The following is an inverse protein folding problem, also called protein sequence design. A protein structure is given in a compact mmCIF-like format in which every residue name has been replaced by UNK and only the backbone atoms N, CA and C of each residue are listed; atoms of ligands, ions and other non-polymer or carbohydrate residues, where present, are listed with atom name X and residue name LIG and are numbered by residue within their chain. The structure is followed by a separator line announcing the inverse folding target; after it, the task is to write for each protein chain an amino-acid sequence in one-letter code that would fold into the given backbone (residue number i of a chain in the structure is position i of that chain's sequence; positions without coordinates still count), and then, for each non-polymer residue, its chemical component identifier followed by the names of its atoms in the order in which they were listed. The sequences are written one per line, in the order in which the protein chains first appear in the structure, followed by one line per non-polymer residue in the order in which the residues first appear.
data_IF_706518857742
#
_entry.id   IF_706518857742
#
_cell.length_a   1.000
_cell.length_b   1.000
_cell.length_c   1.000
_cell.angle_alpha   90.00
_cell.angle_beta   90.00
_cell.angle_gamma   90.00
#
_symmetry.space_group_name_H-M   'P 1'
#
loop_
_entity.id
_entity.type
_entity.pdbx_description
1 polymer ?
#
# COMPACT_ATOMS: atom_id res chain seq x y z
N UNK A 1 8.95 -26.64 10.10
CA UNK A 1 9.35 -26.30 11.47
C UNK A 1 8.12 -25.67 12.58
N UNK A 2 8.53 -26.43 13.78
CA UNK A 2 8.15 -25.29 14.79
C UNK A 2 8.43 -23.78 15.06
N UNK A 3 7.68 -22.82 15.52
CA UNK A 3 8.29 -21.99 15.55
C UNK A 3 9.39 -21.57 16.79
N UNK A 4 8.99 -22.44 17.77
CA UNK A 4 9.87 -23.08 18.91
C UNK A 4 11.10 -22.87 18.72
N UNK A 5 11.41 -23.07 17.38
CA UNK A 5 13.11 -23.66 17.21
C UNK A 5 13.59 -22.76 16.71
N UNK A 6 14.63 -22.26 17.73
CA UNK A 6 15.99 -21.64 17.51
C UNK A 6 17.08 -21.68 16.46
N UNK A 7 17.06 -21.25 15.35
CA UNK A 7 17.80 -21.16 14.38
C UNK A 7 19.13 -20.28 14.36
N UNK A 8 20.44 -20.88 14.66
CA UNK A 8 21.70 -20.14 14.21
C UNK A 8 21.82 -20.03 12.68
N UNK A 9 21.88 -18.93 12.30
CA UNK A 9 21.72 -18.19 10.78
C UNK A 9 23.54 -19.05 10.67
N UNK A 10 24.23 -18.48 10.93
CA UNK A 10 25.60 -18.75 10.73
C UNK A 10 25.84 -20.46 10.40
N UNK A 11 25.13 -21.10 10.57
CA UNK A 11 24.88 -22.59 11.09
C UNK A 11 24.45 -23.09 9.74
N UNK A 12 23.93 -22.78 9.10
CA UNK A 12 23.24 -23.11 8.06
C UNK A 12 23.72 -22.51 6.31
N UNK A 13 23.41 -23.38 5.45
CA UNK A 13 24.08 -23.49 4.06
C UNK A 13 23.48 -21.89 3.73
N UNK A 14 23.99 -21.18 2.57
CA UNK A 14 23.01 -20.77 1.62
C UNK A 14 21.88 -21.07 1.37
N UNK A 15 21.89 -22.07 0.55
CA UNK A 15 20.35 -22.72 0.46
C UNK A 15 19.41 -22.11 1.37
N UNK A 16 19.95 -22.55 2.61
CA UNK A 16 19.20 -23.25 4.01
C UNK A 16 18.47 -21.55 4.41
N UNK A 17 19.50 -20.86 4.25
CA UNK A 17 19.24 -19.18 4.52
C UNK A 17 18.34 -18.70 3.99
N UNK A 18 18.36 -19.03 2.35
CA UNK A 18 17.35 -18.48 1.52
C UNK A 18 15.43 -19.13 2.05
N UNK A 19 15.82 -20.74 1.82
CA UNK A 19 14.09 -21.41 2.60
C UNK A 19 14.04 -20.95 3.54
N UNK A 20 14.58 -20.14 4.85
CA UNK A 20 14.21 -19.45 5.96
C UNK A 20 13.82 -17.98 5.73
N UNK A 21 13.87 -17.37 4.48
CA UNK A 21 13.30 -16.14 4.24
C UNK A 21 12.28 -16.39 3.12
N UNK A 22 12.42 -17.69 2.83
CA UNK A 22 10.53 -18.34 1.77
C UNK A 22 9.55 -17.75 2.41
N UNK A 23 8.83 -17.12 1.48
CA UNK A 23 7.30 -16.50 2.20
C UNK A 23 6.44 -17.92 1.53
N UNK A 24 5.28 -18.13 2.74
CA UNK A 24 4.42 -19.32 2.12
C UNK A 24 3.60 -18.37 0.58
N UNK A 25 3.41 -19.80 0.17
CA UNK A 25 3.53 -19.57 -1.52
C UNK A 25 2.09 -18.80 -1.90
N UNK A 26 1.64 -17.47 -2.27
CA UNK A 26 0.65 -17.21 -2.52
C UNK A 26 0.44 -17.87 -3.86
N UNK A 27 -0.82 -18.89 -3.75
CA UNK A 27 -1.40 -19.72 -4.99
C UNK A 27 -2.37 -18.59 -5.37
N UNK A 28 -2.32 -17.68 -6.67
CA UNK A 28 -3.26 -17.53 -7.22
C UNK A 28 -3.29 -18.14 -7.85
N UNK A 29 -4.57 -19.43 -7.88
CA UNK A 29 -4.68 -20.47 -8.70
C UNK A 29 -4.97 -20.50 -10.25
N UNK A 30 -4.40 -21.27 -11.31
CA UNK A 30 -4.93 -20.63 -12.81
C UNK A 30 -6.80 -20.64 -12.18
N UNK A 31 -7.39 -21.12 -11.18
CA UNK A 31 -8.68 -21.06 -11.01
C UNK A 31 -8.99 -19.45 -11.07
N UNK A 32 -8.47 -19.18 -9.88
CA UNK A 32 -8.74 -17.54 -9.38
C UNK A 32 -8.43 -16.64 -10.08
N UNK A 33 -7.69 -16.66 -11.25
CA UNK A 33 -7.26 -16.13 -12.45
C UNK A 33 -8.34 -15.93 -13.46
N UNK A 34 -8.54 -17.38 -13.96
CA UNK A 34 -10.25 -17.68 -15.07
C UNK A 34 -11.57 -16.76 -14.24
N UNK A 35 -11.76 -17.31 -13.07
CA UNK A 35 -13.08 -16.45 -12.71
C UNK A 35 -12.85 -15.40 -12.37
N UNK A 36 -11.71 -14.51 -11.88
CA UNK A 36 -11.51 -13.33 -11.78
C UNK A 36 -11.90 -12.60 -13.61
N UNK A 37 -11.24 -13.36 -14.74
CA UNK A 37 -11.20 -13.10 -15.83
C UNK A 37 -12.78 -13.13 -16.50
N UNK A 38 -13.59 -14.06 -16.05
CA UNK A 38 -15.45 -14.31 -16.11
C UNK A 38 -15.68 -13.10 -15.58
N UNK A 39 -15.11 -12.30 -14.33
CA UNK A 39 -15.97 -11.50 -13.48
C UNK A 39 -15.94 -10.00 -14.20
N UNK A 40 -14.58 -9.79 -14.47
CA UNK A 40 -14.08 -9.14 -15.59
C UNK A 40 -15.11 -8.76 -16.90
N UNK A 41 -15.21 -9.89 -17.36
CA UNK A 41 -15.88 -9.90 -18.87
C UNK A 41 -17.56 -9.91 -18.65
N UNK A 42 -18.36 -10.02 -17.36
CA UNK A 42 -19.53 -10.22 -17.27
C UNK A 42 -19.93 -8.65 -16.75
N UNK A 43 -19.02 -7.88 -15.66
CA UNK A 43 -19.25 -6.22 -15.46
C UNK A 43 -18.70 -5.68 -16.48
N UNK A 44 -18.25 -5.79 -17.65
CA UNK A 44 -18.09 -4.95 -18.91
C UNK A 44 -19.37 -5.09 -19.66
N UNK A 45 -20.02 -6.50 -20.21
CA UNK A 45 -20.76 -6.80 -20.95
C UNK A 45 -22.09 -6.70 -20.50
N UNK A 46 -22.38 -6.65 -18.51
CA UNK A 46 -23.69 -6.45 -18.11
C UNK A 46 -23.48 -5.40 -16.91
N UNK A 47 -23.32 -4.57 -17.05
CA UNK A 47 -22.77 -3.51 -15.43
C UNK A 47 -23.56 -3.78 -14.31
N UNK A 48 -24.31 -2.96 -13.83
CA UNK A 48 -25.09 -3.17 -12.42
C UNK A 48 -25.62 -4.09 -12.29
N UNK A 49 -26.19 -5.31 -13.66
CA UNK A 49 -26.95 -6.13 -13.29
C UNK A 49 -25.88 -7.10 -13.03
N UNK A 50 -25.00 -7.34 -13.43
CA UNK A 50 -23.75 -8.13 -12.99
C UNK A 50 -23.55 -8.12 -11.72
N UNK A 51 -23.45 -6.58 -11.39
CA UNK A 51 -23.06 -6.37 -9.58
C UNK A 51 -23.61 -6.95 -8.83
N UNK A 52 -25.46 -6.58 -8.73
CA UNK A 52 -26.06 -7.24 -8.05
C UNK A 52 -26.50 -8.77 -8.20
N UNK A 53 -26.25 -9.50 -9.30
CA UNK A 53 -26.00 -11.14 -9.37
C UNK A 53 -24.84 -11.38 -8.47
N UNK A 54 -24.00 -10.92 -8.51
CA UNK A 54 -22.94 -11.52 -7.78
C UNK A 54 -22.71 -11.30 -6.14
N UNK A 55 -23.34 -10.03 -5.65
CA UNK A 55 -23.44 -9.54 -4.77
C UNK A 55 -24.44 -10.41 -3.99
N UNK A 56 -25.51 -11.23 -4.45
CA UNK A 56 -26.74 -11.94 -4.26
C UNK A 56 -25.89 -13.68 -3.81
N UNK A 57 -24.89 -13.84 -4.94
CA UNK A 57 -24.28 -14.70 -4.99
C UNK A 57 -22.67 -14.76 -4.23
N UNK A 58 -22.15 -13.77 -3.83
CA UNK A 58 -21.11 -13.91 -2.81
C UNK A 58 -21.17 -13.22 -1.61
N UNK A 59 -22.32 -12.19 -1.55
CA UNK A 59 -22.32 -11.53 0.05
C UNK A 59 -23.47 -12.07 0.71
N UNK A 60 -24.12 -12.37 -0.36
CA UNK A 60 -25.66 -13.47 0.12
C UNK A 60 -26.92 -12.39 0.62
N UNK A 61 -26.75 -11.30 -0.29
CA UNK A 61 -27.45 -9.47 0.11
C UNK A 61 -27.60 -9.36 -1.27
N UNK A 62 -29.36 -9.27 -0.95
CA UNK A 62 -30.26 -8.22 -2.45
C UNK A 62 -29.92 -6.79 -2.15
N UNK A 63 -28.88 -6.52 -3.34
CA UNK A 63 -28.98 -5.11 -2.63
C UNK A 63 -30.08 -4.06 -4.02
N UNK A 64 -30.67 -3.16 -3.31
CA UNK A 64 -31.98 -2.52 -4.02
C UNK A 64 -31.31 -1.06 -4.80
N UNK A 65 -30.72 -0.75 -4.24
CA UNK A 65 -29.56 0.44 -4.41
C UNK A 65 -28.11 -0.07 -4.27
N UNK A 66 -27.31 0.48 -5.58
CA UNK A 66 -25.70 0.24 -5.30
C UNK A 66 -25.57 1.32 -4.54
N UNK A 67 -25.53 2.17 -5.04
CA UNK A 67 -24.99 3.61 -4.25
C UNK A 67 -25.63 3.70 -2.87
N UNK A 68 -25.23 4.34 -1.96
CA UNK A 68 -25.36 4.51 -0.32
C UNK A 68 -25.77 5.60 -0.63
N UNK A 69 -27.02 5.83 0.50
CA UNK A 69 -27.94 7.39 -0.11
C UNK A 69 -26.92 7.70 1.48
N UNK A 70 -27.35 9.61 0.76
CA UNK A 70 -26.39 10.51 1.99
C UNK A 70 -27.01 10.29 3.53
N UNK A 71 -28.79 10.06 3.57
CA UNK A 71 -29.25 9.84 4.98
C UNK A 71 -28.86 8.74 5.23
N UNK A 72 -28.57 7.63 4.80
CA UNK A 72 -27.58 6.50 5.59
C UNK A 72 -26.15 6.19 5.95
N UNK A 73 -25.28 7.63 5.07
CA UNK A 73 -24.03 7.91 5.65
C UNK A 73 -24.59 8.82 6.74
N UNK A 74 -25.45 9.51 6.73
CA UNK A 74 -25.30 10.31 8.22
C UNK A 74 -25.93 9.84 9.47
N UNK A 75 -26.87 8.89 9.45
CA UNK A 75 -27.52 8.24 10.07
C UNK A 75 -26.34 7.30 10.67
N UNK A 76 -25.24 6.44 9.74
CA UNK A 76 -24.36 5.74 10.50
C UNK A 76 -23.37 6.45 12.01
N UNK A 77 -23.21 7.58 11.60
CA UNK A 77 -22.47 8.26 12.60
C UNK A 77 -23.62 8.20 13.79
N UNK A 78 -24.64 8.23 14.15
CA UNK A 78 -25.45 8.12 15.21
C UNK A 78 -25.63 6.85 16.19
N UNK A 79 -25.41 6.32 15.53
CA UNK A 79 -25.16 4.94 15.59
C UNK A 79 -24.07 4.24 16.69
N UNK A 80 -22.95 4.82 16.35
CA UNK A 80 -21.82 4.70 17.13
C UNK A 80 -21.39 5.81 18.16
N UNK A 81 -20.39 4.93 18.85
CA UNK A 81 -20.23 5.85 20.34
C UNK A 81 -19.30 6.63 19.94
N UNK A 82 -19.72 8.21 21.25
CA UNK A 82 -18.66 9.22 21.22
C UNK A 82 -17.59 8.87 21.36
N UNK A 83 -16.85 7.87 22.37
CA UNK A 83 -15.39 7.41 22.18
C UNK A 83 -15.04 7.25 20.96
N UNK A 84 -15.51 6.07 19.88
CA UNK A 84 -15.05 5.49 18.68
C UNK A 84 -14.94 6.74 17.89
N UNK A 85 -15.58 7.85 17.76
CA UNK A 85 -15.66 9.07 16.87
C UNK A 85 -14.57 9.96 17.34
N UNK A 86 -14.25 9.96 18.64
CA UNK A 86 -13.14 10.35 19.23
C UNK A 86 -11.76 10.25 18.66
N UNK A 87 -11.79 8.93 19.28
CA UNK A 87 -10.61 7.91 18.72
C UNK A 87 -10.35 8.12 17.15
N UNK A 88 -11.24 8.03 16.29
CA UNK A 88 -11.23 8.41 14.75
C UNK A 88 -10.45 10.09 14.61
N UNK A 89 -11.23 10.99 15.15
CA UNK A 89 -10.88 11.92 15.01
C UNK A 89 -9.37 12.35 15.28
N UNK A 90 -9.20 11.87 16.81
CA UNK A 90 -7.34 11.98 16.93
C UNK A 90 -6.72 10.89 14.83
N UNK A 91 -7.22 9.77 15.34
CA UNK A 91 -6.20 9.32 13.98
C UNK A 91 -6.01 10.01 12.39
N UNK A 92 -7.10 10.54 12.50
CA UNK A 92 -7.38 11.58 11.35
C UNK A 92 -6.54 12.19 11.23
N UNK A 93 -6.59 13.54 12.12
CA UNK A 93 -5.44 14.63 12.74
C UNK A 93 -4.39 14.47 12.39
N UNK A 94 -3.44 13.19 12.90
CA UNK A 94 -2.60 12.63 13.00
C UNK A 94 -2.05 12.38 11.42
N UNK A 95 -3.03 11.35 11.13
CA UNK A 95 -2.96 11.35 9.40
C UNK A 95 -2.64 12.09 8.71
N UNK A 96 -3.36 13.54 8.67
CA UNK A 96 -3.69 14.60 8.02
C UNK A 96 -2.33 15.24 8.32
N UNK A 97 -2.03 15.15 9.51
CA UNK A 97 -0.37 16.09 9.85
C UNK A 97 0.46 15.41 9.10
N UNK A 98 0.94 14.34 9.29
CA UNK A 98 2.27 13.57 8.36
C UNK A 98 1.91 14.12 6.88
N UNK A 99 0.23 13.63 6.51
CA UNK A 99 0.13 13.09 5.04
C UNK A 99 0.61 14.86 4.23
N UNK A 100 0.39 16.07 5.01
CA UNK A 100 0.23 17.40 3.97
C UNK A 100 1.61 17.67 4.55
N UNK A 101 2.79 17.06 5.00
CA UNK A 101 4.41 17.13 5.54
C UNK A 101 4.51 16.55 4.18
N UNK A 102 3.81 15.32 3.41
CA UNK A 102 4.67 14.78 2.43
C UNK A 102 4.72 15.51 1.11
N UNK A 103 3.58 16.47 0.87
CA UNK A 103 3.74 17.89 -0.18
C UNK A 103 5.16 18.06 -0.87
N UNK A 104 5.02 17.81 -2.10
CA UNK A 104 6.50 17.84 -3.10
C UNK A 104 6.61 19.43 -3.40
N UNK A 105 7.61 19.64 -2.71
CA UNK A 105 8.54 21.22 -3.43
C UNK A 105 8.43 20.87 -4.89
N UNK A 106 8.16 22.00 -5.78
CA UNK A 106 8.29 22.64 -6.81
C UNK A 106 9.37 22.35 -7.45
N UNK A 107 10.04 21.85 -8.41
CA UNK A 107 11.33 21.72 -9.04
C UNK A 107 11.16 23.11 -10.03
N UNK A 108 11.87 23.99 -10.28
CA UNK A 108 12.17 25.44 -11.15
C UNK A 108 13.55 25.35 -11.65
N UNK A 109 14.14 25.03 -12.46
CA UNK A 109 15.49 25.34 -12.58
C UNK A 109 16.20 25.77 -13.90
N UNK A 110 16.54 26.87 -14.38
CA UNK A 110 17.34 27.43 -15.44
C UNK A 110 18.44 26.30 -15.85
N UNK A 111 18.62 25.04 -16.65
CA UNK A 111 19.38 24.47 -16.76
C UNK A 111 20.31 24.67 -17.53
N UNK A 112 20.66 25.89 -18.33
CA UNK A 112 21.62 26.91 -18.83
C UNK A 112 20.90 28.07 -18.83
N UNK A 113 21.21 29.66 -19.46
CA UNK A 113 20.69 30.42 -19.48
C UNK A 113 19.11 30.69 -20.35
N UNK A 114 18.31 31.03 -20.31
CA UNK A 114 17.24 31.30 -21.23
C UNK A 114 16.61 29.53 -21.26
N UNK A 115 16.84 28.28 -20.78
CA UNK A 115 16.21 27.08 -20.51
C UNK A 115 15.95 26.66 -19.70
N UNK A 116 14.34 26.90 -19.19
CA UNK A 116 13.48 27.15 -17.93
C UNK A 116 13.06 25.43 -17.57
N UNK A 117 13.33 24.68 -17.24
CA UNK A 117 12.44 23.37 -16.69
C UNK A 117 12.26 23.10 -15.41
N UNK A 118 10.93 22.53 -15.40
CA UNK A 118 10.13 22.44 -14.30
C UNK A 118 9.44 20.77 -14.05
N UNK A 119 8.99 20.69 -12.66
CA UNK A 119 8.28 19.78 -12.52
C UNK A 119 7.14 20.08 -11.56
N UNK A 120 5.72 20.14 -12.33
CA UNK A 120 4.79 20.13 -11.56
C UNK A 120 4.16 19.31 -10.87
N UNK A 121 3.10 19.30 -10.01
CA UNK A 121 2.19 17.93 -8.91
C UNK A 121 1.07 18.79 -9.69
N UNK A 122 0.16 17.20 -9.79
CA UNK A 122 -1.38 17.49 -10.26
C UNK A 122 -1.90 15.98 -9.77
N UNK A 123 -3.21 16.40 -8.84
CA UNK A 123 -4.04 15.38 -8.66
C UNK A 123 -4.21 14.29 -9.22
N UNK A 124 -4.21 12.78 -9.31
CA UNK A 124 -4.87 12.08 -9.65
C UNK A 124 -6.69 12.16 -10.03
N UNK A 125 -6.98 12.61 -11.03
CA UNK A 125 -8.50 13.28 -11.13
C UNK A 125 -9.62 12.14 -10.15
N UNK A 126 -9.35 10.57 -10.54
CA UNK A 126 -10.68 10.08 -9.80
C UNK A 126 -9.81 8.94 -9.55
N UNK A 127 -10.29 8.75 -8.17
CA UNK A 127 -9.74 7.64 -7.52
C UNK A 127 -10.77 6.50 -6.99
N UNK A 128 -10.56 5.28 -7.30
CA UNK A 128 -11.20 4.50 -6.17
C UNK A 128 -10.77 3.77 -5.13
N UNK A 129 -11.60 3.61 -3.90
CA UNK A 129 -11.39 2.98 -2.80
C UNK A 129 -11.88 1.62 -2.35
N UNK A 130 -10.98 0.48 -2.56
CA UNK A 130 -11.66 -0.87 -1.85
C UNK A 130 -11.38 -0.66 -0.65
N UNK A 131 -12.74 -0.64 0.17
CA UNK A 131 -12.82 -2.02 1.70
C UNK A 131 -12.92 -2.92 1.72
N UNK A 132 -11.93 -3.66 1.86
CA UNK A 132 -13.06 -4.85 2.55
C UNK A 132 -13.86 -5.31 3.18
N UNK A 133 -14.86 -5.95 3.21
CA UNK A 133 -15.41 -6.43 4.39
C UNK A 133 -15.23 -7.90 4.94
N UNK A 134 -16.01 -8.27 5.69
CA UNK A 134 -16.10 -9.56 6.82
C UNK A 134 -16.37 -9.28 8.16
N UNK A 135 -15.90 -9.91 8.98
CA UNK A 135 -16.20 -9.75 10.34
C UNK A 135 -15.28 -9.00 11.43
N UNK A 136 -14.50 -7.95 10.33
CA UNK A 136 -14.23 -6.97 11.21
C UNK A 136 -14.23 -5.95 10.05
N UNK A 137 -14.92 -5.00 10.72
CA UNK A 137 -14.78 -3.18 9.71
C UNK A 137 -13.69 -2.49 10.18
N UNK A 138 -12.98 -2.54 8.62
CA UNK A 138 -11.73 -2.10 8.16
C UNK A 138 -12.03 -0.82 7.97
N UNK A 139 -12.20 0.03 9.04
CA UNK A 139 -12.78 1.87 8.84
C UNK A 139 -11.35 2.47 9.12
N UNK A 140 -10.15 1.93 9.49
CA UNK A 140 -8.87 2.44 9.51
C UNK A 140 -8.60 2.62 8.16
N UNK A 141 -8.65 1.47 7.28
CA UNK A 141 -8.19 1.50 5.59
C UNK A 141 -8.83 2.97 5.01
N UNK A 142 -10.02 3.16 5.86
CA UNK A 142 -10.79 4.67 4.87
C UNK A 142 -10.24 5.14 5.18
N UNK A 143 -9.83 6.09 6.74
CA UNK A 143 -8.64 6.82 6.88
C UNK A 143 -7.82 6.74 6.58
N UNK A 144 -6.94 5.89 5.87
CA UNK A 144 -5.73 5.56 5.32
C UNK A 144 -5.43 6.10 4.13
N UNK A 145 -6.77 5.57 3.46
CA UNK A 145 -7.16 5.91 1.39
C UNK A 145 -7.66 7.53 0.98
N UNK A 146 -8.40 7.71 1.97
CA UNK A 146 -9.61 9.01 1.92
C UNK A 146 -9.23 10.10 2.42
N UNK A 147 -8.03 10.04 3.42
CA UNK A 147 -7.40 11.18 3.98
C UNK A 147 -6.25 11.91 3.03
N UNK A 148 -5.38 11.08 2.00
CA UNK A 148 -4.20 11.49 1.01
C UNK A 148 -4.88 11.93 -0.22
N UNK A 149 -5.94 10.76 -0.38
CA UNK A 149 -6.98 11.35 -1.25
C UNK A 149 -7.39 12.83 -1.33
N UNK A 150 -8.35 12.98 -0.31
CA UNK A 150 -8.31 14.56 -0.16
C UNK A 150 -7.16 15.90 -0.12
N UNK A 151 -6.27 15.29 0.68
CA UNK A 151 -5.17 16.12 0.51
C UNK A 151 -4.13 16.29 -0.86
N UNK A 152 -4.56 14.93 -1.63
CA UNK A 152 -3.91 15.44 -3.06
C UNK A 152 -5.02 16.25 -3.59
N UNK A 153 -5.92 16.21 -3.37
CA UNK A 153 -7.15 17.15 -4.28
C UNK A 153 -7.55 16.30 -5.62
N UNK A 154 -7.76 15.36 -5.03
CA UNK A 154 -8.50 14.33 -5.68
C UNK A 154 -9.74 14.67 -5.93
N UNK A 155 -10.35 14.54 -7.60
CA UNK A 155 -12.11 15.50 -8.00
C UNK A 155 -13.10 14.55 -7.34
N UNK A 156 -13.07 13.53 -7.98
CA UNK A 156 -13.64 11.92 -7.33
C UNK A 156 -12.81 10.77 -6.86
N UNK A 157 -13.16 11.02 -5.72
CA UNK A 157 -13.22 9.59 -4.93
C UNK A 157 -14.38 8.63 -4.75
N UNK A 158 -14.45 7.49 -4.91
CA UNK A 158 -15.34 6.61 -5.19
C UNK A 158 -14.99 5.09 -4.26
N UNK A 159 -16.24 5.27 -3.20
CA UNK A 159 -15.85 4.14 -2.20
C UNK A 159 -16.37 2.86 -2.55
N UNK A 160 -16.16 1.21 -3.09
CA UNK A 160 -16.86 0.39 -2.41
C UNK A 160 -16.39 -0.59 -1.55
N UNK A 161 -17.09 -1.10 -0.88
CA UNK A 161 -17.15 -1.97 -0.01
C UNK A 161 -18.70 -3.27 0.34
N UNK A 162 -18.31 -4.63 0.64
CA UNK A 162 -19.22 -5.32 0.39
C UNK A 162 -20.16 -5.23 1.33
N UNK A 163 -21.36 -5.22 0.60
CA UNK A 163 -22.99 -4.86 1.35
C UNK A 163 -23.28 -6.31 2.53
N UNK A 164 -23.76 -6.07 4.01
CA UNK A 164 -23.91 -4.49 4.40
C UNK A 164 -22.66 -3.83 4.86
N UNK A 165 -22.45 -2.29 4.44
CA UNK A 165 -21.69 -1.60 5.06
C UNK A 165 -21.77 -1.25 6.11
N UNK A 166 -20.65 -1.40 6.97
CA UNK A 166 -20.49 -1.66 8.45
C UNK A 166 -20.87 0.29 8.61
N UNK A 167 -21.45 0.69 9.79
CA UNK A 167 -21.76 2.12 10.55
C UNK A 167 -20.30 2.49 10.85
N UNK A 168 -19.31 2.25 10.92
CA UNK A 168 -17.69 2.39 11.04
C UNK A 168 -17.17 3.09 9.96
N UNK A 169 -17.33 2.14 9.07
CA UNK A 169 -16.68 2.52 7.59
C UNK A 169 -17.75 3.90 6.77
N UNK A 170 -18.84 3.76 6.78
CA UNK A 170 -19.76 5.07 6.28
C UNK A 170 -19.58 6.37 7.07
N UNK A 171 -19.46 6.06 8.85
CA UNK A 171 -18.55 7.16 9.46
C UNK A 171 -17.32 7.83 9.20
N UNK A 172 -16.83 6.85 8.90
CA UNK A 172 -14.82 7.47 8.84
C UNK A 172 -15.27 7.96 6.98
N UNK A 173 -15.80 7.12 6.38
CA UNK A 173 -15.74 8.16 4.92
C UNK A 173 -16.78 9.41 5.04
N UNK A 174 -17.61 9.69 5.70
CA UNK A 174 -17.89 10.85 6.08
C UNK A 174 -17.64 11.82 6.96
N UNK A 175 -16.39 11.54 7.71
CA UNK A 175 -15.18 12.27 7.95
C UNK A 175 -14.00 12.60 7.60
N UNK A 176 -13.86 11.14 6.91
CA UNK A 176 -13.23 11.90 5.66
C UNK A 176 -13.25 12.77 4.31
N UNK A 177 -14.72 12.65 4.34
CA UNK A 177 -15.09 13.82 2.47
C UNK A 177 -15.54 13.28 1.63
N UNK A 178 -15.96 11.34 2.25
CA UNK A 178 -16.23 10.73 0.85
C UNK A 178 -17.61 10.78 0.95
N UNK A 179 -18.30 11.00 -0.51
CA UNK A 179 -19.82 11.43 -0.58
C UNK A 179 -20.37 10.17 -1.57
N UNK A 180 -19.72 9.42 -2.17
CA UNK A 180 -19.57 8.82 -3.40
C UNK A 180 -19.53 7.09 -2.66
N UNK A 181 -20.31 6.49 -2.29
CA UNK A 181 -20.03 5.13 -1.78
C UNK A 181 -20.84 3.79 -2.36
N UNK A 182 -20.80 2.58 -2.71
CA UNK A 182 -21.16 1.78 -3.00
C UNK A 182 -21.02 0.64 -2.52
N UNK A 183 -22.53 -0.18 -2.61
CA UNK A 183 -22.75 -1.50 -1.67
C UNK A 183 -21.99 -2.48 -2.57
N UNK A 184 -20.47 -2.59 -3.36
CA UNK A 184 -20.53 -3.77 -4.13
C UNK A 184 -19.34 -4.04 -3.34
N UNK A 185 -18.41 -5.26 -3.13
CA UNK A 185 -17.21 -5.93 -3.10
C UNK A 185 -16.97 -6.96 -3.94
N UNK A 186 -15.46 -7.46 -3.46
CA UNK A 186 -15.10 -8.74 -4.32
C UNK A 186 -14.50 -8.05 -5.25
N UNK A 187 -13.98 -8.63 -6.23
CA UNK A 187 -13.29 -8.36 -7.84
C UNK A 187 -14.56 -7.75 -8.25
N UNK A 188 -16.16 -8.16 -8.43
CA UNK A 188 -16.61 -7.11 -9.16
C UNK A 188 -17.04 -5.55 -8.92
N UNK A 189 -16.40 -5.60 -7.63
CA UNK A 189 -16.20 -4.25 -7.19
C UNK A 189 -14.98 -2.86 -8.02
N UNK A 190 -13.72 -4.07 -8.00
CA UNK A 190 -12.95 -3.44 -8.67
C UNK A 190 -13.10 -3.58 -10.30
N UNK A 191 -13.80 -4.61 -10.95
CA UNK A 191 -14.07 -4.60 -12.31
C UNK A 191 -14.70 -3.14 -12.29
N UNK A 192 -15.67 -2.61 -11.53
CA UNK A 192 -16.70 -1.78 -11.97
C UNK A 192 -15.75 -0.59 -11.35
N UNK A 193 -15.15 -0.27 -10.84
CA UNK A 193 -14.19 0.94 -10.69
C UNK A 193 -13.68 1.17 -11.83
N UNK A 194 -12.87 0.39 -12.19
CA UNK A 194 -11.95 0.06 -13.25
C UNK A 194 -12.37 0.28 -14.66
N UNK A 195 -13.63 -0.20 -15.05
CA UNK A 195 -14.74 -0.40 -16.47
C UNK A 195 -15.57 0.53 -16.43
N UNK A 196 -16.03 1.06 -14.87
CA UNK A 196 -17.49 1.65 -14.90
C UNK A 196 -18.56 1.02 -15.29
N UNK A 197 -19.74 1.11 -14.67
CA UNK A 197 -20.95 1.02 -14.94
C UNK A 197 -21.60 1.78 -14.78
N UNK A 198 -22.96 1.81 -15.60
CA UNK A 198 -24.20 2.44 -15.34
C UNK A 198 -24.45 3.61 -14.25
N UNK A 199 -23.88 2.80 -12.62
CA UNK A 199 -23.95 3.60 -11.40
C UNK A 199 -22.71 4.20 -10.92
N UNK A 200 -21.70 2.85 -11.57
CA UNK A 200 -20.64 3.35 -10.61
C UNK A 200 -19.68 3.80 -11.70
N UNK A 201 -18.89 4.84 -11.56
CA UNK A 201 -18.17 5.84 -12.41
C UNK A 201 -16.77 5.29 -12.62
N UNK A 202 -16.34 5.07 -13.67
CA UNK A 202 -14.91 4.59 -13.92
C UNK A 202 -13.87 5.22 -13.41
N UNK A 203 -12.68 5.19 -12.81
CA UNK A 203 -11.83 5.74 -11.86
C UNK A 203 -10.15 5.09 -12.72
N UNK A 204 -9.64 6.34 -12.43
CA UNK A 204 -7.71 6.37 -13.29
C UNK A 204 -7.22 5.93 -12.02
N UNK A 205 -7.59 5.41 -11.11
CA UNK A 205 -6.58 4.60 -10.14
C UNK A 205 -7.34 4.03 -8.65
N UNK A 206 -6.97 2.88 -8.23
CA UNK A 206 -8.09 1.78 -7.84
C UNK A 206 -7.24 1.66 -6.27
N UNK A 207 -6.93 1.91 -5.00
CA UNK A 207 -6.74 1.56 -3.69
C UNK A 207 -7.48 0.54 -3.37
N UNK A 208 -6.40 0.14 -2.23
CA UNK A 208 -7.25 -0.45 -1.17
C UNK A 208 -6.64 -2.12 -1.16
N UNK A 209 -6.15 -3.24 0.08
CA UNK A 209 -6.03 -4.08 0.02
C UNK A 209 -7.46 -5.15 0.05
N UNK A 210 -7.62 -6.01 -0.32
CA UNK A 210 -8.31 -7.48 -0.42
C UNK A 210 -8.14 -8.89 -0.37
N UNK A 211 -8.98 -9.48 -0.25
CA UNK A 211 -8.92 -11.24 -0.37
C UNK A 211 -7.89 -11.55 -1.70
N UNK A 212 -7.56 -12.64 -2.32
CA UNK A 212 -6.82 -13.01 -3.88
C UNK A 212 -7.25 -13.22 -4.61
N UNK A 213 -9.05 -12.75 -4.70
CA UNK A 213 -9.69 -12.39 -5.94
C UNK A 213 -9.76 -10.88 -6.32
N UNK A 214 -9.52 -9.95 -5.18
CA UNK A 214 -9.10 -8.06 -5.29
C UNK A 214 -8.10 -8.51 -5.81
N UNK A 215 -6.86 -9.10 -5.28
CA UNK A 215 -5.93 -8.94 -5.53
C UNK A 215 -5.48 -9.38 -7.05
N UNK A 216 -6.09 -10.42 -7.50
CA UNK A 216 -5.76 -10.65 -8.91
C UNK A 216 -6.66 -9.99 -10.32
N UNK A 217 -7.70 -9.50 -9.22
CA UNK A 217 -8.86 -8.16 -10.20
C UNK A 217 -7.99 -7.23 -10.14
N UNK A 218 -7.00 -6.39 -9.36
CA UNK A 218 -6.55 -5.21 -9.46
C UNK A 218 -4.93 -6.10 -10.33
N UNK A 219 -4.96 -6.89 -10.59
CA UNK A 219 -3.62 -7.07 -11.73
C UNK A 219 -4.12 -7.00 -12.62
N UNK A 220 -4.80 -7.84 -12.77
CA UNK A 220 -5.73 -8.20 -14.41
C UNK A 220 -5.83 -6.79 -14.77
N UNK A 221 -6.67 -5.83 -13.72
CA UNK A 221 -6.97 -4.30 -14.41
C UNK A 221 -6.02 -3.19 -15.13
N UNK A 222 -4.95 -3.63 -13.86
CA UNK A 222 -3.80 -2.59 -13.94
C UNK A 222 -2.71 -3.00 -15.71
N UNK A 223 -3.06 -4.10 -16.02
CA UNK A 223 -2.80 -4.41 -17.56
C UNK A 223 -3.47 -4.69 -18.75
N UNK A 224 -4.71 -4.10 -18.88
CA UNK A 224 -5.47 -3.45 -19.50
C UNK A 224 -5.62 -2.35 -20.05
N UNK A 225 -5.54 -1.35 -21.45
CA UNK A 225 -5.47 -0.44 -21.78
C UNK A 225 -7.17 -0.02 -21.32
N UNK A 226 -7.63 -0.40 -21.05
CA UNK A 226 -9.37 0.15 -20.65
C UNK A 226 -9.41 -0.11 -19.08
N UNK A 227 -8.32 -0.25 -18.60
CA UNK A 227 -8.26 -0.63 -17.52
C UNK A 227 -8.13 0.52 -16.18
N UNK A 228 -7.77 0.48 -15.27
CA UNK A 228 -7.32 1.34 -14.06
C UNK A 228 -5.47 1.39 -13.58
N UNK A 229 -5.13 2.23 -13.60
CA UNK A 229 -3.98 2.11 -12.33
C UNK A 229 -3.94 1.37 -10.64
N UNK A 230 -3.61 0.76 -10.38
CA UNK A 230 -3.44 0.27 -8.98
C UNK A 230 -2.67 1.29 -8.13
N UNK A 231 -2.62 0.57 -6.66
CA UNK A 231 -1.42 1.43 -5.51
C UNK A 231 -0.41 0.39 -5.76
N UNK A 232 -0.54 -0.52 -5.11
CA UNK A 232 0.78 -1.74 -5.69
C UNK A 232 0.26 -2.98 -4.89
N UNK A 233 1.15 -4.13 -5.14
CA UNK A 233 0.86 -5.25 -5.41
C UNK A 233 1.38 -5.67 -4.24
N UNK A 234 0.03 -6.28 -3.65
CA UNK A 234 0.25 -6.71 -2.23
C UNK A 234 0.14 -8.31 -1.79
N UNK A 235 0.59 -9.41 -0.70
CA UNK A 235 0.39 -10.57 -0.48
C UNK A 235 -0.11 -10.36 0.78
N UNK A 236 0.01 -11.42 1.39
CA UNK A 236 -0.19 -11.38 3.34
C UNK A 236 0.59 -11.05 3.85
N UNK A 237 -0.22 -10.34 5.07
CA UNK A 237 0.28 -9.59 5.69
C UNK A 237 2.10 -10.24 6.55
N UNK A 238 3.10 -9.28 6.97
CA UNK A 238 4.10 -10.02 7.95
C UNK A 238 5.08 -9.08 8.90
N UNK A 239 5.15 -9.41 9.44
CA UNK A 239 6.08 -8.64 10.65
C UNK A 239 7.54 -9.52 10.91
N UNK A 240 8.65 -8.52 10.76
CA UNK A 240 10.03 -8.98 11.34
C UNK A 240 10.28 -7.86 12.07
N UNK A 241 10.83 -8.97 13.55
CA UNK A 241 11.28 -8.23 14.76
C UNK A 241 12.84 -8.76 14.92
N UNK A 242 13.46 -7.09 15.06
CA UNK A 242 14.98 -7.29 15.48
C UNK A 242 14.92 -7.27 17.48
N UNK A 243 15.55 -7.56 18.05
CA UNK A 243 15.69 -7.59 19.00
C UNK A 243 16.75 -8.12 20.00
N UNK A 244 17.46 -7.15 20.57
CA UNK A 244 18.88 -7.44 21.76
C UNK A 244 18.58 -8.09 22.60
N UNK A 245 19.28 -8.17 23.49
CA UNK A 245 19.44 -8.98 25.16
C UNK A 245 18.29 -8.07 25.77
N UNK A 246 18.16 -6.78 26.03
CA UNK A 246 17.86 -5.95 26.82
C UNK A 246 16.12 -5.87 26.57
N UNK A 247 16.02 -5.80 25.03
CA UNK A 247 13.85 -6.16 24.56
C UNK A 247 13.15 -6.80 26.03
N UNK A 248 12.02 -6.22 26.01
CA UNK A 248 11.03 -7.17 26.52
C UNK A 248 10.71 -8.49 25.96
N UNK A 249 10.74 -9.45 25.96
CA UNK A 249 9.98 -10.72 25.65
C UNK A 249 8.95 -10.56 25.30
N UNK A 250 7.79 -9.96 26.12
CA UNK A 250 6.64 -9.84 26.26
C UNK A 250 6.19 -9.04 25.25
N UNK A 251 6.80 -7.88 24.73
CA UNK A 251 6.49 -6.85 24.13
C UNK A 251 6.92 -7.52 22.21
N UNK A 252 8.08 -8.24 22.31
CA UNK A 252 8.02 -9.04 20.86
C UNK A 252 7.10 -9.68 20.57
N UNK A 253 6.85 -10.87 21.48
CA UNK A 253 6.04 -11.70 21.45
C UNK A 253 4.45 -11.38 21.11
N UNK A 254 3.85 -9.96 21.44
CA UNK A 254 2.90 -9.01 21.20
C UNK A 254 3.01 -8.66 19.66
N UNK A 255 3.73 -8.57 19.19
CA UNK A 255 4.34 -7.53 18.16
C UNK A 255 3.82 -9.12 17.15
N UNK A 256 4.99 -9.73 17.36
CA UNK A 256 4.89 -10.64 16.51
C UNK A 256 3.33 -11.62 16.20
N UNK A 257 2.64 -11.69 17.47
CA UNK A 257 1.43 -12.07 17.52
C UNK A 257 0.08 -11.60 16.79
N UNK A 258 0.00 -9.72 16.76
CA UNK A 258 -0.50 -9.08 15.90
C UNK A 258 -0.38 -9.00 14.80
N UNK A 259 0.25 -9.63 14.00
CA UNK A 259 0.86 -10.01 12.85
C UNK A 259 0.09 -10.96 12.00
N UNK A 260 0.45 -12.07 13.35
CA UNK A 260 -0.05 -14.05 13.18
C UNK A 260 -1.00 -14.12 13.25
N UNK A 261 -2.18 -13.26 13.66
CA UNK A 261 -3.78 -13.63 13.64
C UNK A 261 -4.47 -12.80 12.48
N UNK A 262 -3.70 -12.14 11.67
CA UNK A 262 -4.40 -11.15 10.88
C UNK A 262 -4.68 -12.61 9.59
N UNK A 263 -3.61 -13.51 9.12
CA UNK A 263 -4.25 -14.54 8.64
C UNK A 263 -3.19 -15.94 8.48
N UNK A 264 -3.85 -17.20 8.00
CA UNK A 264 -3.24 -18.17 7.99
C UNK A 264 -1.73 -18.42 7.39
N UNK A 265 -2.01 -17.29 6.23
CA UNK A 265 -0.83 -16.90 4.90
C UNK A 265 0.28 -15.85 5.62
N UNK A 266 0.10 -15.16 6.80
CA UNK A 266 0.97 -14.18 7.38
C UNK A 266 2.39 -14.74 7.78
N UNK A 267 3.26 -14.27 7.86
CA UNK A 267 4.63 -14.73 8.36
C UNK A 267 5.40 -13.78 9.39
N UNK A 268 5.77 -14.23 10.16
CA UNK A 268 6.92 -13.42 11.69
C UNK A 268 7.89 -14.02 11.82
N UNK A 269 8.73 -13.15 11.72
CA UNK A 269 10.56 -13.51 11.82
C UNK A 269 11.35 -12.41 13.06
N UNK A 270 11.81 -13.14 13.76
CA UNK A 270 12.16 -12.78 15.04
C UNK A 270 14.15 -13.11 15.01
N UNK A 271 14.71 -11.58 14.28
CA UNK A 271 16.05 -11.67 14.52
C UNK A 271 16.99 -10.94 15.95
N UNK A 272 17.92 -11.72 16.48
CA UNK A 272 18.12 -11.89 17.30
C UNK A 272 19.80 -11.93 17.17
N UNK A 273 20.70 -11.18 18.09
CA UNK A 273 22.21 -11.36 18.39
C UNK A 273 22.20 -12.23 19.69
N UNK A 274 20.84 -13.22 20.36
CA UNK A 274 20.75 -13.39 21.84
C UNK A 274 20.03 -14.50 21.52
N UNK A 275 20.63 -16.08 21.78
CA UNK A 275 19.59 -17.11 21.76
C UNK A 275 18.65 -17.17 22.94
N UNK A 276 19.40 -16.16 23.97
CA UNK A 276 18.26 -17.04 25.45
C UNK A 276 17.12 -15.41 25.02
N UNK A 277 17.42 -14.58 24.25
CA UNK A 277 16.31 -13.56 24.12
C UNK A 277 15.41 -14.93 23.04
N UNK A 278 15.60 -15.08 22.32
CA UNK A 278 15.10 -15.80 21.15
C UNK A 278 14.29 -17.05 21.82
N UNK A 279 14.52 -18.07 22.85
CA UNK A 279 14.14 -18.54 24.16
C UNK A 279 13.28 -18.07 24.70
N UNK A 280 13.26 -16.93 25.21
CA UNK A 280 12.25 -16.27 25.87
C UNK A 280 11.20 -15.26 25.22
N UNK A 281 11.25 -15.33 24.16
CA UNK A 281 10.03 -14.95 23.31
C UNK A 281 9.50 -16.02 22.79
N UNK A 282 10.22 -17.23 22.18
CA UNK A 282 9.06 -18.24 21.96
C UNK A 282 8.20 -18.78 23.29
N UNK A 283 8.48 -19.14 24.86
CA UNK A 283 8.05 -19.08 25.55
C UNK A 283 6.97 -18.22 25.97
N UNK A 284 7.44 -16.48 25.79
CA UNK A 284 6.21 -15.59 26.12
C UNK A 284 5.19 -15.84 24.42
N UNK A 285 5.34 -16.49 23.52
CA UNK A 285 4.47 -16.29 22.36
C UNK A 285 3.69 -17.59 22.33
N UNK A 286 4.06 -18.78 23.09
CA UNK A 286 2.78 -19.93 23.20
C UNK A 286 2.32 -19.34 24.11
N UNK A 287 2.85 -18.46 25.60
CA UNK A 287 1.73 -18.16 26.70
C UNK A 287 0.57 -17.28 26.40
N UNK A 288 1.42 -16.26 25.60
CA UNK A 288 0.05 -15.25 24.81
C UNK A 288 -0.98 -15.72 23.76
N UNK A 289 -0.64 -16.99 23.25
CA UNK A 289 -1.14 -17.52 22.28
C UNK A 289 -2.24 -18.17 22.64
N UNK A 290 -2.25 -18.55 24.05
CA UNK A 290 -2.94 -19.54 24.95
C UNK A 290 -4.36 -19.03 24.58
N UNK A 291 -4.28 -17.29 25.27
CA UNK A 291 -5.14 -16.50 25.70
C UNK A 291 -6.43 -15.62 24.30
N UNK A 292 -5.43 -15.90 23.39
CA UNK A 292 -6.38 -14.93 21.67
C UNK A 292 -7.53 -15.92 21.44
N UNK A 293 -8.44 -14.94 20.83
CA UNK A 293 -9.14 -15.77 20.57
C UNK A 293 -9.43 -16.45 19.01
N UNK A 294 -8.09 -15.70 18.37
CA UNK A 294 -7.50 -16.62 16.86
C UNK A 294 -7.03 -16.85 16.81
N UNK A 295 -6.49 -17.92 18.53
CA UNK A 295 -5.06 -18.69 18.23
C UNK A 295 -4.77 -19.86 16.99
N UNK A 296 -6.12 -20.28 16.66
CA UNK A 296 -6.02 -21.26 15.67
C UNK A 296 -5.17 -20.58 13.87
N UNK A 297 -5.37 -19.74 13.75
CA UNK A 297 -4.95 -18.88 12.64
C UNK A 297 -3.60 -18.09 12.96
N UNK A 298 -3.57 -17.69 14.25
CA UNK A 298 -1.64 -17.43 14.21
C UNK A 298 -0.92 -18.48 14.47
N UNK A 299 -1.38 -19.33 14.93
CA UNK A 299 -1.00 -21.41 15.02
C UNK A 299 -0.61 -21.64 13.19
N UNK A 300 -1.34 -21.82 12.61
CA UNK A 300 -0.87 -21.84 11.31
C UNK A 300 0.30 -20.65 11.01
N UNK A 301 -0.32 -19.33 11.10
CA UNK A 301 0.94 -18.45 10.32
C UNK A 301 2.46 -18.51 11.32
N UNK A 302 2.23 -19.31 12.58
CA UNK A 302 3.47 -19.22 13.37
C UNK A 302 4.01 -20.74 12.57
N UNK A 303 3.25 -21.55 11.83
CA UNK A 303 4.41 -22.66 11.40
C UNK A 303 4.99 -22.49 9.96
N UNK A 304 4.74 -21.38 9.45
CA UNK A 304 5.55 -20.69 8.21
C UNK A 304 6.66 -19.75 9.13
N UNK A 305 6.48 -19.31 10.50
CA UNK A 305 7.39 -18.20 11.01
C UNK A 305 8.81 -18.72 11.54
N UNK A 306 9.55 -17.81 11.72
CA UNK A 306 10.60 -18.24 11.92
C UNK A 306 11.63 -17.43 13.45
N UNK A 307 12.42 -18.25 14.30
CA UNK A 307 12.94 -17.58 15.28
C UNK A 307 14.59 -17.72 14.87
N UNK A 308 15.68 -16.61 14.90
CA UNK A 308 16.51 -16.94 13.44
C UNK A 308 17.70 -15.94 14.56
N UNK A 309 18.65 -16.71 14.89
CA UNK A 309 19.82 -16.24 15.55
C UNK A 309 21.15 -15.34 14.75
N UNK A 310 21.41 -14.73 15.03
CA UNK A 310 22.93 -13.85 14.41
C UNK A 310 23.70 -13.05 14.77
N UNK A 311 24.79 -13.30 14.24
CA UNK A 311 26.37 -13.03 14.97
C UNK A 311 25.63 -11.63 16.06
N UNK A 312 25.23 -11.01 14.98
CA UNK A 312 25.34 -9.44 16.01
C UNK A 312 24.31 -8.58 15.34
N UNK A 313 23.82 -7.09 15.28
CA UNK A 313 22.57 -6.38 15.12
C UNK A 313 22.97 -6.30 13.67
N UNK A 314 24.20 -5.55 13.30
CA UNK A 314 24.89 -5.83 11.83
C UNK A 314 24.44 -6.62 11.21
N UNK A 315 24.37 -7.98 11.25
CA UNK A 315 24.25 -9.14 10.55
C UNK A 315 22.51 -9.05 10.85
N UNK A 316 22.08 -9.02 11.89
CA UNK A 316 20.55 -8.93 11.93
C UNK A 316 19.83 -7.71 10.60
N UNK A 317 20.23 -6.75 10.66
CA UNK A 317 20.16 -5.58 9.41
C UNK A 317 20.03 -5.65 8.32
N UNK A 318 21.39 -6.79 7.71
CA UNK A 318 21.91 -7.64 6.25
C UNK A 318 20.46 -8.63 5.90
N UNK A 319 20.32 -9.09 7.29
CA UNK A 319 18.84 -10.35 6.48
C UNK A 319 17.96 -9.43 6.83
N UNK A 320 17.47 -8.80 7.44
CA UNK A 320 16.01 -7.87 6.88
C UNK A 320 15.92 -7.38 6.09
N UNK A 321 17.29 -6.66 5.28
CA UNK A 321 17.05 -5.81 4.00
C UNK A 321 16.62 -6.78 2.83
N UNK A 322 17.34 -8.52 3.27
CA UNK A 322 17.38 -9.42 2.08
C UNK A 322 16.14 -10.12 2.45
N UNK A 323 15.63 -10.06 3.54
CA UNK A 323 13.66 -10.34 3.17
C UNK A 323 13.07 -9.00 2.77
N UNK A 324 13.14 -8.24 3.64
CA UNK A 324 12.48 -6.60 2.91
C UNK A 324 10.90 -6.64 3.36
N UNK A 325 11.17 -6.48 4.89
CA UNK A 325 9.27 -6.68 5.46
C UNK A 325 8.74 -5.84 5.26
N UNK A 326 7.16 -5.97 5.52
CA UNK A 326 6.43 -4.95 5.43
C UNK A 326 6.30 -3.93 6.78
N UNK A 327 6.61 -4.99 7.49
CA UNK A 327 6.44 -3.71 9.10
C UNK A 327 7.96 -4.46 9.64
N UNK A 328 8.37 -3.62 9.77
CA UNK A 328 10.06 -3.88 10.54
C UNK A 328 10.11 -3.09 11.95
N UNK A 329 10.15 -3.85 12.97
CA UNK A 329 10.24 -3.58 14.82
C UNK A 329 11.56 -3.72 14.88
N UNK A 330 12.36 -2.55 15.54
CA UNK A 330 13.53 -2.62 15.88
C UNK A 330 13.10 -2.48 17.34
N UNK A 331 13.27 -3.39 18.54
CA UNK A 331 13.36 -3.61 20.18
C UNK A 331 14.49 -3.34 20.38
N UNK A 332 15.68 -2.47 19.92
CA UNK A 332 17.21 -2.61 21.07
C UNK A 332 17.36 -1.36 21.18
N UNK A 333 18.48 -1.14 22.58
CA UNK A 333 18.48 0.11 23.58
C UNK A 333 18.80 1.09 22.85
N UNK A 334 19.38 1.17 21.65
CA UNK A 334 19.84 1.76 20.60
C UNK A 334 19.22 1.80 19.29
N UNK A 335 17.78 1.84 18.79
CA UNK A 335 17.22 1.16 17.64
C UNK A 335 17.55 2.22 16.81
N UNK A 336 17.32 3.59 17.19
CA UNK A 336 17.58 4.68 16.12
C UNK A 336 18.83 4.62 15.71
N UNK A 337 20.35 4.13 15.89
CA UNK A 337 21.32 3.93 15.21
C UNK A 337 21.51 3.03 14.01
N UNK A 338 20.14 1.53 13.79
CA UNK A 338 20.04 1.38 13.03
C UNK A 338 19.60 1.66 11.44
N UNK A 339 18.67 2.66 11.69
CA UNK A 339 17.84 3.46 10.71
C UNK A 339 18.99 3.85 9.41
N UNK A 340 19.83 4.02 9.59
CA UNK A 340 20.57 4.27 7.86
C UNK A 340 21.13 3.13 7.21
N UNK A 341 21.04 2.23 7.83
CA UNK A 341 21.67 0.77 7.32
C UNK A 341 20.19 0.09 6.79
N UNK A 342 19.07 0.63 6.80
CA UNK A 342 17.71 -0.29 6.85
C UNK A 342 17.65 0.48 5.02
N UNK A 343 17.75 -0.48 4.13
CA UNK A 343 17.12 -0.28 3.30
C UNK A 343 15.91 -0.98 2.24
N UNK A 344 15.46 -2.06 3.08
CA UNK A 344 13.98 -2.11 2.39
C UNK A 344 13.60 -2.50 3.41
N UNK A 345 12.30 -1.79 3.72
CA UNK A 345 11.19 -2.16 5.02
C UNK A 345 9.69 -0.90 4.53
N UNK A 346 8.61 -1.54 4.42
CA UNK A 346 7.50 -1.10 4.52
C UNK A 346 7.35 0.23 5.85
N UNK A 347 7.26 -0.39 6.43
CA UNK A 347 7.28 1.08 7.71
C UNK A 347 8.48 0.19 9.34
N UNK A 348 8.81 1.44 9.49
CA UNK A 348 10.13 1.04 10.64
C UNK A 348 9.63 1.76 12.01
N UNK A 349 9.73 0.91 12.72
CA UNK A 349 9.35 1.29 14.32
C UNK A 349 10.05 0.94 14.93
N UNK A 350 10.40 2.03 15.89
CA UNK A 350 11.72 1.98 16.60
C UNK A 350 11.32 1.93 18.41
N UNK A 351 12.09 1.10 18.97
CA UNK A 351 12.32 0.96 20.75
C UNK A 351 11.30 0.09 21.32
N UNK A 352 11.19 0.46 22.48
CA UNK A 352 9.90 -0.97 23.51
C UNK A 352 8.69 -0.02 22.87
N UNK A 353 8.74 1.09 23.13
CA UNK A 353 7.40 2.03 22.57
C UNK A 353 6.26 2.21 21.84
N UNK A 354 6.91 1.63 20.40
CA UNK A 354 6.57 1.86 19.07
C UNK A 354 5.83 0.62 18.62
N UNK A 355 4.64 -0.35 18.84
CA UNK A 355 4.26 -1.57 18.57
C UNK A 355 3.74 -1.03 17.36
N UNK A 356 3.58 -1.96 16.05
CA UNK A 356 2.99 -2.17 14.84
C UNK A 356 1.70 -1.36 14.88
N UNK A 357 0.67 -1.92 15.65
CA UNK A 357 -0.63 -1.43 16.03
C UNK A 357 -0.59 0.66 16.10
N UNK A 358 0.41 1.13 16.59
CA UNK A 358 0.97 2.13 16.60
C UNK A 358 0.57 3.21 15.09
N UNK A 359 1.28 2.41 14.46
CA UNK A 359 1.60 2.53 12.29
C UNK A 359 0.05 2.13 11.90
N UNK A 360 -0.74 1.20 12.70
CA UNK A 360 -2.12 0.71 11.79
C UNK A 360 -2.95 1.97 12.21
N UNK A 361 -3.05 2.15 13.35
CA UNK A 361 -4.39 3.15 13.29
C UNK A 361 -4.67 4.53 14.03
N UNK A 362 -3.12 5.24 14.13
CA UNK A 362 -2.99 6.65 15.15
C UNK A 362 -2.00 7.15 15.03
N UNK A 363 -0.99 6.63 14.79
CA UNK A 363 0.69 7.50 14.77
C UNK A 363 0.35 8.74 13.37
N UNK A 364 0.17 8.34 12.55
CA UNK A 364 0.25 9.73 11.34
C UNK A 364 0.12 8.74 9.98
N UNK A 365 1.29 7.83 10.08
CA UNK A 365 2.09 6.74 8.97
C UNK A 365 0.73 6.42 8.31
N UNK A 366 0.77 6.01 7.01
CA UNK A 366 0.30 4.89 6.40
C UNK A 366 -0.12 3.45 6.32
N UNK A 367 -0.95 3.04 6.58
CA UNK A 367 -0.46 1.31 6.66
C UNK A 367 -1.18 0.60 5.82
N UNK A 368 -1.16 1.42 4.64
CA UNK A 368 -1.14 0.27 3.22
C UNK A 368 0.41 0.17 2.47
N UNK A 369 1.00 -0.67 2.79
CA UNK A 369 2.77 -1.13 3.24
C UNK A 369 2.82 -2.14 1.85
N UNK A 370 4.01 -1.94 0.84
CA UNK A 370 4.22 -2.97 0.43
C UNK A 370 4.74 -4.75 1.18
N UNK A 371 4.17 -5.49 0.85
CA UNK A 371 4.36 -7.39 0.90
C UNK A 371 5.28 -7.70 0.36
N UNK A 372 5.89 -9.12 0.72
CA UNK A 372 6.31 -10.24 -0.40
C UNK A 372 7.68 -9.82 -1.15
N UNK A 373 8.26 -8.70 -0.18
CA UNK A 373 9.33 -8.65 -0.74
C UNK A 373 9.11 -7.28 -2.05
N UNK A 374 8.37 -6.94 -2.09
CA UNK A 374 7.85 -5.93 -2.74
C UNK A 374 8.59 -3.99 -2.35
N UNK A 375 8.63 -4.24 -1.23
CA UNK A 375 9.82 -3.34 -0.47
C UNK A 375 11.34 -2.84 -1.17
N UNK A 376 11.90 -3.40 -1.84
CA UNK A 376 12.59 -3.89 -2.71
C UNK A 376 12.89 -2.27 -3.62
N UNK A 377 11.34 -2.28 -4.29
CA UNK A 377 11.43 -1.30 -5.08
C UNK A 377 9.87 -0.06 -4.83
N UNK A 378 8.92 -0.90 -4.12
CA UNK A 378 7.78 -0.42 -3.91
C UNK A 378 7.89 0.88 -2.35
N UNK A 379 7.29 1.75 -2.53
CA UNK A 379 6.98 2.73 -1.18
C UNK A 379 5.97 2.19 -0.63
N UNK A 380 5.86 2.64 1.22
CA UNK A 380 4.86 2.61 1.62
C UNK A 380 3.71 3.72 0.84
N UNK A 381 2.19 3.72 0.82
CA UNK A 381 1.51 4.36 0.35
C UNK A 381 1.48 6.28 0.86
N UNK A 382 1.93 6.96 0.37
CA UNK A 382 1.81 8.16 0.59
C UNK A 382 0.97 9.58 -0.41
N UNK A 383 0.85 10.88 -0.20
CA UNK A 383 0.61 11.54 -0.96
C UNK A 383 1.07 11.09 -2.52
N UNK A 384 2.00 11.36 -2.22
CA UNK A 384 2.47 11.22 -3.76
C UNK A 384 1.80 10.05 -4.65
N UNK A 385 1.55 9.25 -4.11
CA UNK A 385 0.70 7.85 -4.70
C UNK A 385 -0.78 7.97 -5.33
N UNK A 386 -1.34 9.39 -5.06
CA UNK A 386 -2.45 10.12 -5.47
C UNK A 386 -2.02 11.39 -6.30
N UNK A 387 -1.05 11.48 -6.55
CA UNK A 387 -0.52 12.88 -7.58
C UNK A 387 0.53 12.05 -8.69
N UNK A 388 0.06 13.12 -9.82
CA UNK A 388 1.31 12.57 -10.88
C UNK A 388 1.93 13.52 -10.83
N UNK A 389 3.19 13.84 -11.40
CA UNK A 389 4.16 15.19 -11.81
C UNK A 389 4.26 14.70 -13.32
N UNK A 390 4.10 16.19 -13.77
CA UNK A 390 4.66 16.62 -15.19
C UNK A 390 5.59 17.60 -15.00
N UNK A 391 6.51 17.12 -16.24
CA UNK A 391 7.67 18.59 -16.64
C UNK A 391 7.11 19.89 -17.64
N UNK A 392 7.59 20.93 -17.39
CA UNK A 392 6.89 21.87 -18.20
C UNK A 392 8.62 22.57 -18.19
N UNK A 393 8.54 22.51 -19.80
CA UNK A 393 9.75 23.72 -20.24
C UNK A 393 9.99 24.63 -21.13
N UNK A 394 10.19 25.78 -21.18
CA UNK A 394 9.97 26.84 -21.06
C UNK A 394 11.42 27.26 -22.18
N UNK A 395 11.94 27.97 -23.58
CA UNK A 395 12.83 28.49 -23.91
C UNK A 395 12.70 29.58 -24.25
N UNK A 396 13.67 30.61 -23.62
CA UNK A 396 13.46 31.85 -24.29
C UNK A 396 14.32 31.52 -25.84
N UNK A 397 14.32 33.09 -26.94
CA UNK A 397 14.79 32.87 -27.77
C UNK A 397 16.51 32.59 -28.08
N UNK A 398 16.84 33.35 -27.14
CA UNK A 398 18.51 33.26 -26.75
C UNK A 398 18.72 31.71 -26.17
N UNK A 399 17.56 31.07 -25.26
CA UNK A 399 18.35 29.90 -24.90
C UNK A 399 17.97 28.89 -26.02
N UNK A 400 17.23 28.96 -26.60
CA UNK A 400 16.86 28.32 -27.99
C UNK A 400 18.42 28.36 -28.90
N UNK A 401 18.33 29.69 -29.32
CA UNK A 401 19.66 29.56 -29.72
C UNK A 401 20.82 29.21 -29.95
N UNK A 402 21.37 28.80 -28.07
CA UNK A 402 22.27 28.19 -27.14
C UNK A 402 22.42 27.06 -27.67
N UNK A 403 21.15 26.70 -27.35
CA UNK A 403 20.67 25.38 -27.37
C UNK A 403 20.78 24.19 -28.52
N UNK A 404 20.65 25.00 -29.83
CA UNK A 404 20.31 24.44 -31.08
C UNK A 404 20.81 23.64 -31.86
N UNK A 405 22.15 23.73 -32.05
CA UNK A 405 23.30 23.50 -32.49
C UNK A 405 23.43 21.60 -31.73
N UNK A 406 23.35 21.70 -30.48
CA UNK A 406 23.80 20.64 -29.65
C UNK A 406 22.17 19.56 -30.27
N UNK A 407 21.20 19.76 -30.21
CA UNK A 407 20.12 19.30 -30.55
C UNK A 407 19.85 18.91 -31.94
N UNK A 408 20.26 19.54 -32.64
CA UNK A 408 20.35 19.36 -34.39
C UNK A 408 21.31 17.85 -35.02
N UNK A 409 22.30 18.10 -33.66
CA UNK A 409 23.68 16.92 -33.49
C UNK A 409 22.87 15.51 -33.26
N UNK A 410 22.26 16.20 -32.10
CA UNK A 410 21.97 14.64 -31.69
C UNK A 410 20.80 14.01 -32.22
N UNK A 411 19.70 14.70 -32.74
CA UNK A 411 18.85 14.14 -33.92
C UNK A 411 19.35 13.67 -34.54
N UNK A 412 20.16 13.89 -36.31
CA UNK A 412 21.08 13.70 -36.90
C UNK A 412 21.51 12.30 -36.63
N UNK A 413 22.43 12.01 -35.41
CA UNK A 413 22.93 10.84 -35.02
C UNK A 413 21.98 9.71 -34.51
N UNK A 414 21.17 10.37 -33.99
CA UNK A 414 19.41 9.42 -34.21
C UNK A 414 18.66 9.22 -35.23
N UNK A 415 19.42 9.87 -36.53
CA UNK A 415 18.49 9.47 -37.85
C UNK A 415 16.84 10.20 -37.78
N UNK A 416 16.81 11.00 -36.50
CA UNK A 416 15.24 11.51 -36.67
C UNK A 416 14.97 12.79 -37.44
N UNK A 417 15.43 12.66 -38.63
CA UNK A 417 14.96 14.07 -39.72
C UNK A 417 13.99 15.38 -39.22
N UNK A 418 13.05 14.49 -38.63
CA UNK A 418 12.18 15.59 -38.43
C UNK A 418 12.04 16.77 -37.19
N UNK A 419 12.81 15.66 -36.18
CA UNK A 419 13.38 16.39 -35.04
C UNK A 419 14.46 17.36 -35.31
N UNK A 420 14.84 17.11 -36.16
CA UNK A 420 16.33 17.93 -36.60
C UNK A 420 15.46 19.28 -37.24
N UNK A 421 14.58 19.05 -37.89
CA UNK A 421 13.65 19.90 -38.68
C UNK A 421 13.14 21.02 -37.82
N UNK A 422 12.56 20.53 -36.83
CA UNK A 422 11.48 21.54 -36.33
C UNK A 422 12.74 22.01 -35.08
N UNK A 423 14.15 22.18 -35.15
CA UNK A 423 14.51 23.04 -35.23
C UNK A 423 15.64 23.69 -36.02
N UNK A 424 15.88 22.81 -36.72
CA UNK A 424 16.35 24.20 -38.20
C UNK A 424 15.42 24.89 -38.88
N UNK A 425 14.00 24.93 -38.51
CA UNK A 425 12.82 25.74 -39.13
C UNK A 425 13.38 26.83 -38.01
N UNK A 426 13.67 27.17 -36.64
CA UNK A 426 13.71 27.89 -36.00
C UNK A 426 14.77 28.84 -35.76
N UNK A 427 16.03 27.75 -35.99
CA UNK A 427 17.20 28.79 -36.44
C UNK A 427 17.38 29.44 -37.81
N UNK A 428 16.41 29.30 -38.79
CA UNK A 428 16.74 30.12 -39.69
C UNK A 428 15.13 31.35 -39.66
N UNK A 429 14.22 30.88 -38.84
CA UNK A 429 13.35 32.55 -38.63
C UNK A 429 14.18 33.43 -37.78
N UNK A 430 14.89 32.98 -37.04
CA UNK A 430 15.89 33.71 -35.77
C UNK A 430 16.95 34.37 -36.57
N UNK A 431 17.50 34.01 -37.86
CA UNK A 431 18.35 34.88 -38.76
C UNK A 431 17.59 36.28 -39.64
N UNK A 432 15.93 35.87 -40.02
CA UNK A 432 15.67 36.48 -40.84
C UNK A 432 15.39 37.46 -39.97
N UNK A 433 14.99 37.38 -38.57
CA UNK A 433 14.59 38.51 -37.36
C UNK A 433 15.63 39.34 -37.08
N UNK A 434 17.12 38.83 -37.56
CA UNK A 434 18.21 39.55 -36.74
C UNK A 434 18.69 40.83 -37.71
#
# INVERSE_FOLDING_TARGET
MSFNTIIDWNGCSADQQQQLLTRPAISASDSISKTVTDILNNVKANGDAALREYSAKFDKTTVAALQVSEAEIAAAGERLSDELKQAMAVAVKNIETFHNAQQLQAVDVETQPGVRCQQVTRPIASVGLYIPGGSAPLFSTVLMLATPARIAGCQQVVLCSPPPIADEILYAAQLCGVKTIFNVGGAQAIAALALGTESVPKVDKIFGPGNAYVTEAKRQVSQRLDGAAIDMPAGPSEVLVIADSGANPDFVASDLLSQAEHGPDSQVILLTPDADMGSRVAEAVERQLAALPRAETARVALSASRIIVARDLAQCVAISNLYGPEHLIIQTRQARELVDNITSAGSVFLGDWSPESAGDYASGTNHVLPTYGYTATCSSLGLADFQKRMTVQELSRDGFAALASTIEILAAAERLDAHKNAVTLRVAALKEQA
#
